data_IF_352812164727
#
_entry.id   IF_352812164727
#
_cell.length_a   1.000
_cell.length_b   1.000
_cell.length_c   1.000
_cell.angle_alpha   90.00
_cell.angle_beta   90.00
_cell.angle_gamma   90.00
#
_symmetry.space_group_name_H-M   'P 1'
#
loop_
_entity.id
_entity.type
_entity.pdbx_description
1 polymer ?
#
# COMPACT_ATOMS: atom_id res chain seq x y z
N UNK A 1 8.20 10.52 -12.74
CA UNK A 1 6.65 10.03 -12.37
C UNK A 1 6.25 11.09 -11.86
N UNK A 2 4.65 11.43 -12.19
CA UNK A 2 4.22 12.35 -11.35
C UNK A 2 4.06 11.92 -10.26
N UNK A 3 4.14 11.85 -8.93
CA UNK A 3 3.66 11.67 -7.56
C UNK A 3 3.21 12.49 -7.28
N UNK A 4 1.84 12.73 -6.54
CA UNK A 4 0.35 13.28 -5.64
C UNK A 4 1.25 12.99 -4.06
N UNK A 5 0.85 14.55 -3.16
CA UNK A 5 1.28 14.64 -1.94
C UNK A 5 0.07 14.01 -0.84
N UNK A 6 0.93 13.13 -0.35
CA UNK A 6 -0.06 12.34 0.78
C UNK A 6 -0.88 13.31 1.43
N UNK A 7 -1.19 14.56 1.79
CA UNK A 7 -1.84 15.14 2.32
C UNK A 7 -3.08 15.57 1.81
N UNK A 8 -2.88 15.52 0.07
CA UNK A 8 -4.64 15.30 -0.67
C UNK A 8 -5.12 14.02 -0.78
N UNK A 9 -4.74 13.08 0.06
CA UNK A 9 -5.45 11.67 -0.20
C UNK A 9 -6.80 11.64 0.36
N UNK A 10 -6.69 12.44 1.73
CA UNK A 10 -8.03 12.41 2.54
C UNK A 10 -9.09 13.10 1.55
N UNK A 11 -8.93 14.28 1.10
CA UNK A 11 -9.51 14.40 0.31
C UNK A 11 -9.93 13.70 -0.80
N UNK A 12 -9.24 12.71 -1.77
CA UNK A 12 -9.31 12.06 -3.11
C UNK A 12 -10.65 10.96 -2.55
N UNK A 13 -9.98 10.67 -1.20
CA UNK A 13 -11.07 9.12 -0.26
C UNK A 13 -12.24 9.55 -0.08
N UNK A 14 -12.52 11.10 0.26
CA UNK A 14 -13.53 11.63 0.56
C UNK A 14 -14.41 11.96 -0.64
N UNK A 15 -13.77 12.23 -1.70
CA UNK A 15 -14.41 12.26 -3.38
C UNK A 15 -14.80 10.77 -3.75
N UNK A 16 -14.22 9.86 -3.58
CA UNK A 16 -14.37 8.87 -3.91
C UNK A 16 -15.65 7.82 -3.28
N UNK A 17 -15.65 8.31 -2.05
CA UNK A 17 -16.84 7.83 -1.37
C UNK A 17 -18.00 8.12 -1.57
N UNK A 18 -17.93 9.91 -2.16
CA UNK A 18 -19.47 10.68 -2.53
C UNK A 18 -19.43 9.82 -3.68
N UNK A 19 -18.37 9.96 -4.41
CA UNK A 19 -18.84 8.96 -5.98
C UNK A 19 -19.26 7.68 -5.65
N UNK A 20 -19.16 7.16 -4.78
CA UNK A 20 -19.13 5.66 -4.83
C UNK A 20 -20.72 5.74 -4.52
N UNK A 21 -21.22 6.05 -3.12
CA UNK A 21 -22.81 7.08 -2.42
C UNK A 21 -23.70 6.85 -3.71
N UNK A 22 -23.51 7.23 -4.48
CA UNK A 22 -24.08 7.65 -5.87
C UNK A 22 -24.00 6.88 -6.95
N UNK A 23 -23.57 5.86 -7.02
CA UNK A 23 -23.85 4.67 -7.76
C UNK A 23 -24.29 3.40 -7.63
N UNK A 24 -25.65 3.70 -8.58
CA UNK A 24 -26.87 2.76 -8.51
C UNK A 24 -26.56 1.56 -9.08
N UNK A 25 -25.44 1.35 -9.98
CA UNK A 25 -24.97 0.24 -10.74
C UNK A 25 -23.44 -0.48 -10.33
N UNK A 26 -23.33 -2.04 -10.41
CA UNK A 26 -22.17 -2.36 -10.08
C UNK A 26 -20.94 -2.24 -11.24
N UNK A 27 -21.46 -1.85 -12.37
CA UNK A 27 -20.63 -1.63 -13.66
C UNK A 27 -19.83 -0.11 -13.24
N UNK A 28 -20.74 0.80 -12.68
CA UNK A 28 -20.18 1.78 -12.24
C UNK A 28 -19.22 1.97 -11.28
N UNK A 29 -19.80 1.13 -10.04
CA UNK A 29 -18.77 1.04 -9.06
C UNK A 29 -17.53 0.22 -9.72
N UNK A 30 -17.52 -0.55 -10.14
CA UNK A 30 -15.84 -0.93 -11.16
C UNK A 30 -15.19 -0.28 -11.64
N UNK A 31 -16.02 0.71 -12.16
CA UNK A 31 -15.18 2.15 -13.22
C UNK A 31 -14.74 2.58 -12.47
N UNK A 32 -15.40 3.14 -11.15
CA UNK A 32 -14.76 4.02 -9.97
C UNK A 32 -13.55 3.39 -8.75
N UNK A 33 -13.85 2.35 -8.85
CA UNK A 33 -12.94 1.30 -8.23
C UNK A 33 -11.46 1.59 -8.99
N UNK A 34 -11.54 1.35 -10.37
CA UNK A 34 -10.53 1.48 -10.93
C UNK A 34 -9.77 2.70 -11.30
N UNK A 35 -10.59 3.81 -11.14
CA UNK A 35 -10.27 5.32 -11.34
C UNK A 35 -9.23 5.58 -9.67
N UNK A 36 -9.98 5.05 -8.66
CA UNK A 36 -9.33 5.15 -7.69
C UNK A 36 -7.93 4.48 -7.22
N UNK A 37 -8.42 3.31 -7.75
CA UNK A 37 -6.37 2.60 -7.69
C UNK A 37 -5.75 3.09 -8.63
N UNK A 38 -5.84 3.85 -9.57
CA UNK A 38 -4.95 4.77 -10.84
C UNK A 38 -4.50 5.94 -9.69
N UNK A 39 -5.55 6.30 -9.28
CA UNK A 39 -5.48 7.86 -8.57
C UNK A 39 -4.48 7.52 -6.92
N UNK A 40 -4.68 6.00 -6.30
CA UNK A 40 -3.98 5.81 -5.44
C UNK A 40 -2.44 5.22 -6.02
N UNK A 41 -2.40 5.20 -7.12
CA UNK A 41 -0.47 4.52 -7.43
C UNK A 41 0.28 5.83 -8.11
N UNK A 42 -0.47 7.05 -8.22
CA UNK A 42 0.51 8.14 -7.95
C UNK A 42 1.27 8.62 -6.52
N UNK A 43 0.57 7.96 -5.07
CA UNK A 43 0.56 8.06 -3.88
C UNK A 43 1.79 7.40 -3.61
N UNK A 44 2.01 6.21 -4.80
CA UNK A 44 2.84 4.82 -4.18
C UNK A 44 3.73 5.32 -4.24
N UNK A 45 4.65 6.34 -5.11
CA UNK A 45 5.98 6.54 -4.76
C UNK A 45 6.37 7.42 -3.11
N UNK A 46 5.69 8.26 -2.96
CA UNK A 46 5.30 8.86 -1.73
C UNK A 46 5.33 7.86 -0.60
N UNK A 47 4.56 7.41 -0.86
CA UNK A 47 4.34 6.09 0.51
C UNK A 47 5.46 5.46 0.54
N UNK A 48 6.36 4.90 -0.39
CA UNK A 48 7.42 4.19 -0.42
C UNK A 48 8.32 5.26 0.51
N UNK A 49 8.79 6.03 0.03
CA UNK A 49 10.00 6.86 0.33
C UNK A 49 9.55 6.90 1.60
N UNK A 50 8.26 7.34 2.32
CA UNK A 50 8.19 8.02 4.11
C UNK A 50 8.45 6.30 4.61
N UNK A 51 7.67 5.52 4.18
CA UNK A 51 8.01 3.93 5.18
C UNK A 51 9.42 3.60 4.73
N UNK A 52 10.09 4.00 3.93
CA UNK A 52 11.82 4.02 3.88
C UNK A 52 12.50 4.90 4.26
N UNK A 53 12.50 5.99 4.82
CA UNK A 53 12.81 6.95 5.65
C UNK A 53 12.77 6.42 7.09
N UNK A 54 11.38 6.03 7.51
CA UNK A 54 11.38 6.02 8.87
C UNK A 54 11.79 4.30 9.11
N UNK A 55 10.96 3.37 8.54
CA UNK A 55 11.58 2.14 8.73
C UNK A 55 12.65 1.27 8.63
N UNK A 56 13.07 2.41 7.15
CA UNK A 56 14.69 1.23 6.83
C UNK A 56 14.13 0.21 6.17
N UNK A 57 12.42 0.17 5.71
CA UNK A 57 12.09 -0.89 4.80
C UNK A 57 11.30 -0.36 3.70
N UNK A 58 10.76 -1.53 2.90
CA UNK A 58 9.99 -1.21 1.74
C UNK A 58 9.15 -2.61 1.94
N UNK A 59 7.54 -1.86 1.61
CA UNK A 59 6.57 -3.06 1.75
C UNK A 59 5.82 -3.03 0.42
N UNK A 60 6.17 -3.98 -0.37
CA UNK A 60 5.97 -4.71 -1.67
C UNK A 60 4.89 -5.89 -1.42
N UNK A 61 4.25 -5.92 -2.50
CA UNK A 61 3.21 -7.32 -2.63
C UNK A 61 4.32 -8.74 -3.40
N UNK A 62 5.70 -8.07 -3.44
CA UNK A 62 6.93 -9.14 -3.66
C UNK A 62 7.49 -9.56 -3.13
N UNK A 63 8.25 -10.50 -2.29
CA UNK A 63 9.11 -11.25 -1.81
C UNK A 63 10.18 -11.96 -2.63
N UNK A 64 11.68 -10.90 -2.70
CA UNK A 64 12.36 -11.25 -3.25
C UNK A 64 13.05 -12.45 -3.02
N UNK A 65 13.43 -14.11 -3.30
CA UNK A 65 13.63 -15.32 -3.17
C UNK A 65 15.14 -15.35 -2.56
N UNK A 66 15.70 -15.47 -1.42
CA UNK A 66 16.87 -15.34 -0.90
C UNK A 66 17.24 -16.65 -0.46
N UNK A 67 18.73 -17.25 -0.72
CA UNK A 67 19.19 -18.70 0.10
C UNK A 67 18.06 -19.71 -0.27
N UNK A 68 18.13 -20.47 0.46
CA UNK A 68 17.43 -21.89 0.20
C UNK A 68 16.32 -22.11 -0.49
N UNK A 69 15.31 -20.82 -0.47
CA UNK A 69 13.74 -20.79 -1.65
C UNK A 69 14.33 -20.39 -2.79
N UNK A 70 15.17 -19.73 -3.25
CA UNK A 70 15.65 -19.81 -4.36
C UNK A 70 16.05 -20.58 -5.21
N UNK A 71 17.36 -21.13 -4.34
CA UNK A 71 17.56 -22.68 -5.00
C UNK A 71 16.74 -23.54 -5.18
N UNK A 72 15.99 -23.71 -4.12
CA UNK A 72 14.79 -24.85 -4.69
C UNK A 72 14.05 -25.06 -5.41
N UNK A 73 13.65 -22.81 -6.05
CA UNK A 73 12.93 -23.00 -6.69
C UNK A 73 13.34 -22.66 -8.54
N UNK A 74 14.81 -23.11 -8.58
CA UNK A 74 15.40 -22.76 -10.03
C UNK A 74 15.72 -21.13 -10.22
N UNK A 75 15.39 -20.20 -9.53
CA UNK A 75 14.99 -19.04 -9.50
C UNK A 75 15.79 -17.69 -8.67
N UNK A 76 16.90 -17.82 -8.52
CA UNK A 76 18.06 -16.85 -8.03
C UNK A 76 17.28 -15.43 -8.58
N UNK A 77 16.89 -14.54 -7.97
CA UNK A 77 16.49 -13.57 -8.33
C UNK A 77 15.18 -13.35 -8.76
N UNK A 78 13.94 -14.86 -8.71
CA UNK A 78 12.95 -14.13 -8.64
C UNK A 78 11.92 -13.76 -7.80
N UNK A 79 11.31 -12.71 -8.41
CA UNK A 79 10.14 -12.24 -7.33
C UNK A 79 8.89 -12.87 -7.12
N UNK A 80 8.96 -13.80 -6.03
CA UNK A 80 7.83 -14.57 -5.61
C UNK A 80 6.57 -13.53 -5.29
N UNK A 81 5.40 -13.79 -5.73
CA UNK A 81 4.05 -13.09 -4.90
C UNK A 81 3.87 -13.26 -3.73
N UNK A 82 3.41 -12.37 -2.58
CA UNK A 82 3.15 -12.83 -1.11
C UNK A 82 2.16 -13.10 -1.37
N UNK A 83 1.53 -14.00 -0.07
CA UNK A 83 0.10 -14.18 0.00
C UNK A 83 -0.94 -12.79 0.49
N UNK A 84 -1.68 -12.65 0.26
CA UNK A 84 -2.60 -11.64 1.39
C UNK A 84 -2.56 -11.61 2.69
N UNK A 85 -2.52 -12.77 3.26
CA UNK A 85 -1.77 -12.83 4.48
C UNK A 85 -0.43 -12.30 5.21
N UNK A 86 0.51 -13.09 4.61
CA UNK A 86 1.88 -12.21 4.64
C UNK A 86 1.85 -11.18 4.61
N UNK A 87 1.64 -10.52 3.59
CA UNK A 87 1.49 -8.81 3.09
C UNK A 87 0.60 -8.20 4.32
N UNK A 88 -0.54 -8.88 4.71
CA UNK A 88 -1.18 -7.75 5.64
C UNK A 88 -0.37 -8.03 7.27
N UNK A 89 0.86 -9.41 7.37
CA UNK A 89 1.37 -9.01 8.60
C UNK A 89 2.72 -8.36 8.74
N UNK A 90 2.87 -8.12 7.05
CA UNK A 90 3.99 -7.31 7.39
C UNK A 90 3.85 -5.39 7.39
N UNK A 91 2.18 -5.17 7.03
CA UNK A 91 1.48 -4.12 7.54
C UNK A 91 1.50 -4.11 8.90
N UNK A 92 1.34 -5.32 9.91
CA UNK A 92 0.77 -5.31 11.05
C UNK A 92 2.00 -4.77 12.50
N UNK A 93 3.15 -5.85 11.74
CA UNK A 93 4.46 -5.28 12.11
C UNK A 93 4.80 -4.40 12.10
N UNK A 94 4.85 -3.48 11.30
CA UNK A 94 4.97 -2.01 11.11
C UNK A 94 4.11 -1.52 12.42
N UNK A 95 2.95 -1.40 12.40
CA UNK A 95 1.85 -0.54 13.24
C UNK A 95 2.75 -1.28 14.92
N UNK A 96 3.13 -2.04 14.79
CA UNK A 96 3.34 -3.00 16.03
C UNK A 96 5.06 -2.87 16.61
N UNK A 97 5.73 -1.91 15.64
CA UNK A 97 7.27 -1.74 15.88
C UNK A 97 7.30 -0.64 17.08
N UNK A 98 8.44 -0.64 17.13
CA UNK A 98 8.70 0.39 18.59
C UNK A 98 8.88 1.91 17.89
N UNK A 99 9.46 1.33 16.89
CA UNK A 99 9.53 2.77 16.29
C UNK A 99 8.48 3.48 15.49
N UNK A 100 7.25 3.03 14.93
CA UNK A 100 5.87 3.08 15.22
C UNK A 100 5.27 3.93 16.26
N UNK A 101 5.36 3.10 17.69
CA UNK A 101 4.76 3.46 18.85
C UNK A 101 5.48 5.21 18.94
N UNK A 102 6.42 5.30 18.89
CA UNK A 102 7.12 6.19 19.41
C UNK A 102 7.34 7.48 18.63
N UNK A 103 6.61 7.36 17.31
CA UNK A 103 6.28 8.69 16.30
C UNK A 103 5.16 9.34 17.03
N UNK A 104 5.30 10.51 16.84
CA UNK A 104 4.36 11.68 17.18
C UNK A 104 2.64 11.40 16.32
N UNK A 105 1.59 11.68 16.34
CA UNK A 105 0.44 12.03 15.94
C UNK A 105 0.54 12.73 14.27
N UNK A 106 1.09 13.53 13.85
CA UNK A 106 1.13 13.87 12.92
C UNK A 106 1.91 12.40 11.94
N UNK A 107 3.12 12.25 12.36
CA UNK A 107 3.81 11.21 11.70
C UNK A 107 3.06 10.24 11.69
N UNK A 108 2.47 9.67 13.07
CA UNK A 108 1.54 8.45 12.67
C UNK A 108 0.38 8.54 11.78
N UNK A 109 0.08 9.39 11.27
CA UNK A 109 -1.50 9.71 10.77
C UNK A 109 -0.78 9.63 9.21
N UNK A 110 0.45 9.99 9.38
CA UNK A 110 1.45 9.77 8.03
C UNK A 110 0.91 8.80 7.37
N UNK A 111 1.86 8.29 8.25
CA UNK A 111 1.73 6.46 8.22
C UNK A 111 0.57 5.71 7.97
N UNK A 112 -0.22 5.76 8.62
CA UNK A 112 -2.05 5.30 8.68
C UNK A 112 -2.02 5.38 7.19
N UNK A 113 -2.20 6.79 6.90
CA UNK A 113 -2.41 7.04 5.40
C UNK A 113 -1.96 6.03 3.90
N UNK A 114 -0.19 6.17 4.40
CA UNK A 114 0.58 5.43 3.74
C UNK A 114 0.18 3.75 3.65
N UNK A 115 -0.18 3.43 4.62
CA UNK A 115 -0.62 1.86 5.08
C UNK A 115 -1.72 1.80 4.28
N UNK A 116 -2.94 2.18 4.55
CA UNK A 116 -4.16 2.36 3.80
C UNK A 116 -3.60 1.90 1.96
N UNK A 117 -3.08 3.45 1.51
CA UNK A 117 -2.75 3.38 0.02
C UNK A 117 -2.16 2.07 -0.53
N UNK A 118 -1.13 1.15 0.21
CA UNK A 118 -1.03 0.11 0.28
C UNK A 118 -1.69 -1.50 0.41
N UNK A 119 -2.11 -1.29 1.52
CA UNK A 119 -3.34 -2.09 1.60
C UNK A 119 -4.46 -2.09 0.47
N UNK A 120 -5.22 -1.35 0.19
CA UNK A 120 -6.25 -0.89 -1.34
C UNK A 120 -5.63 -1.14 -2.24
N UNK A 121 -4.25 -0.54 -3.09
CA UNK A 121 -3.82 -0.71 -4.37
C UNK A 121 -3.87 -1.94 -4.31
N UNK A 122 -2.93 -2.74 -3.41
CA UNK A 122 -2.45 -3.99 -3.58
C UNK A 122 -3.43 -5.30 -3.24
N UNK A 123 -4.60 -5.02 -2.69
CA UNK A 123 -5.34 -5.68 -2.27
C UNK A 123 -6.64 -6.53 -3.42
N UNK A 124 -6.18 -6.19 -4.11
CA UNK A 124 -6.34 -6.83 -5.59
C UNK A 124 -5.82 -7.57 -6.27
N UNK A 125 -4.17 -6.87 -5.97
CA UNK A 125 -3.52 -7.88 -6.65
C UNK A 125 -2.71 -8.53 -6.36
N UNK A 126 -3.00 -9.38 -5.02
CA UNK A 126 -2.92 -10.42 -4.06
C UNK A 126 -3.55 -11.41 -4.08
#
# INVERSE_FOLDING_TARGET
>A
MLSKPLTELENDIKTYEEKLTGCQSEEEKNKFKKEFLNTLRLYLAQVNNLIKEIFKTEISPFKKGTGYDALYNNNVGSFTKKTKEEFLKEIDNIIQSEIYITLDESNKKAIDNALYVLKTYYEDSL
#
